data_IF_116490097624
#
_entry.id   IF_116490097624
#
_cell.length_a   1.000
_cell.length_b   1.000
_cell.length_c   1.000
_cell.angle_alpha   90.00
_cell.angle_beta   90.00
_cell.angle_gamma   90.00
#
_symmetry.space_group_name_H-M   'P 1'
#
loop_
_entity.id
_entity.type
_entity.pdbx_description
1 polymer ?
#
# COMPACT_ATOMS: atom_id res chain seq x y z
N UNK A 1 -4.28 -6.75 -10.25
CA UNK A 1 -5.82 -5.88 -10.98
C UNK A 1 -5.81 -5.56 -9.10
N UNK A 2 -6.35 -4.12 -8.89
CA UNK A 2 -7.35 -3.67 -8.14
C UNK A 2 -8.78 -3.94 -8.03
N UNK A 3 -9.73 -3.94 -7.14
CA UNK A 3 -11.08 -3.83 -7.46
C UNK A 3 -11.85 -3.05 -6.31
N UNK A 4 -12.96 -2.51 -6.74
CA UNK A 4 -14.02 -1.80 -6.06
C UNK A 4 -14.89 -3.01 -5.36
N UNK A 5 -14.49 -4.18 -4.95
CA UNK A 5 -15.65 -4.68 -4.54
C UNK A 5 -15.38 -4.61 -2.99
N UNK A 6 -16.06 -5.08 -1.96
CA UNK A 6 -15.82 -4.84 -0.92
C UNK A 6 -15.97 -6.73 0.15
N UNK A 7 -15.73 -7.78 -1.22
CA UNK A 7 -15.38 -8.74 -0.58
C UNK A 7 -13.87 -9.13 -0.38
N UNK A 8 -13.33 -9.90 0.63
CA UNK A 8 -12.88 -10.76 0.05
C UNK A 8 -12.18 -11.48 -0.90
N UNK A 9 -11.02 -11.17 -1.71
CA UNK A 9 -10.65 -11.61 -3.01
C UNK A 9 -9.58 -12.43 -2.89
N UNK A 10 -8.64 -11.98 -1.97
CA UNK A 10 -7.38 -12.90 -1.39
C UNK A 10 -7.48 -13.52 -0.47
N UNK A 11 -7.50 -15.31 -0.39
CA UNK A 11 -7.63 -15.43 0.74
C UNK A 11 -6.05 -16.34 1.22
N UNK A 12 -5.84 -17.14 1.95
CA UNK A 12 -4.74 -18.30 2.20
C UNK A 12 -4.77 -18.98 1.17
N UNK A 13 -5.49 -19.63 0.68
CA UNK A 13 -5.33 -20.18 0.02
C UNK A 13 -4.67 -19.89 -1.61
N UNK A 14 -5.02 -18.90 -1.56
CA UNK A 14 -4.63 -18.04 -2.67
C UNK A 14 -3.05 -18.12 -2.60
N UNK A 15 -2.33 -18.25 -1.74
CA UNK A 15 -0.67 -17.74 -1.70
C UNK A 15 0.28 -18.72 -1.76
N UNK A 16 1.18 -17.86 -2.42
CA UNK A 16 2.44 -19.33 -2.15
C UNK A 16 3.48 -18.98 -1.61
N UNK A 17 4.34 -19.69 -0.63
CA UNK A 17 4.75 -19.20 0.43
C UNK A 17 5.95 -18.18 0.29
N UNK A 18 5.87 -17.36 1.15
CA UNK A 18 6.95 -16.18 0.81
C UNK A 18 6.51 -15.33 0.18
N UNK A 19 5.16 -15.18 -0.48
CA UNK A 19 4.42 -14.06 -1.19
C UNK A 19 4.80 -12.61 -0.58
N UNK A 20 5.21 -11.90 -1.24
CA UNK A 20 4.54 -10.37 -0.54
C UNK A 20 3.24 -9.84 -1.68
N UNK A 21 2.43 -9.75 -1.07
CA UNK A 21 1.02 -8.68 -1.27
C UNK A 21 0.73 -7.29 -1.31
N UNK A 22 0.98 -6.42 -2.16
CA UNK A 22 0.45 -5.12 -2.26
C UNK A 22 -1.30 -4.81 -2.45
N UNK A 23 -1.62 -4.67 -1.14
CA UNK A 23 -3.41 -4.37 -1.28
C UNK A 23 -3.50 -2.94 -1.15
N UNK A 24 -3.58 -2.63 -2.77
CA UNK A 24 -4.04 -1.06 -2.97
C UNK A 24 -5.74 -0.91 -3.10
N UNK A 25 -6.55 -1.79 -2.91
CA UNK A 25 -8.08 -1.80 -2.98
C UNK A 25 -8.86 -0.90 -1.18
N UNK A 26 -9.42 -0.43 -1.44
CA UNK A 26 -10.35 -0.12 -0.86
C UNK A 26 -11.83 -0.16 -1.12
N UNK A 27 -12.81 -0.96 -0.29
CA UNK A 27 -12.01 -1.80 1.25
C UNK A 27 -11.16 -2.32 0.27
N UNK A 28 -10.36 -2.99 1.81
CA UNK A 28 -9.23 -3.96 1.31
C UNK A 28 -9.75 -5.20 0.77
N UNK A 29 -9.34 -5.75 -0.13
CA UNK A 29 -9.41 -7.28 -0.49
C UNK A 29 -8.27 -8.24 -0.20
N UNK A 30 -7.86 -8.44 0.30
CA UNK A 30 -7.20 -9.33 1.04
C UNK A 30 -7.53 -9.62 2.58
N UNK A 31 -8.02 -11.19 3.02
CA UNK A 31 -8.76 -11.38 4.08
C UNK A 31 -7.96 -11.60 4.79
N UNK A 32 -8.85 -10.43 6.50
CA UNK A 32 -7.93 -10.67 7.19
C UNK A 32 -7.58 -12.21 7.65
N UNK A 33 -8.15 -13.46 7.77
CA UNK A 33 -7.32 -14.80 7.82
C UNK A 33 -6.39 -14.62 7.06
N UNK A 34 -5.89 -14.02 6.44
CA UNK A 34 -3.89 -14.19 5.47
C UNK A 34 -3.20 -14.13 7.16
N UNK A 35 -3.40 -13.01 7.94
CA UNK A 35 -2.88 -12.52 8.78
C UNK A 35 -2.24 -13.72 9.64
N UNK A 36 -3.41 -14.15 10.48
CA UNK A 36 -3.22 -15.48 11.15
C UNK A 36 -2.18 -17.29 10.32
N UNK A 37 -3.45 -17.41 9.07
CA UNK A 37 -2.63 -18.62 8.01
C UNK A 37 -0.87 -18.41 7.86
N UNK A 38 -1.12 -17.23 7.46
CA UNK A 38 0.16 -17.37 6.53
C UNK A 38 1.15 -16.30 7.14
N UNK A 39 2.04 -16.67 8.52
CA UNK A 39 3.10 -16.28 8.81
C UNK A 39 4.20 -15.71 8.27
N UNK A 40 4.13 -16.11 6.98
CA UNK A 40 5.36 -16.02 6.00
C UNK A 40 5.41 -15.10 4.95
N UNK A 41 3.34 -14.67 4.47
CA UNK A 41 3.70 -13.54 3.92
C UNK A 41 3.31 -12.43 4.14
N UNK A 42 4.14 -11.45 3.60
CA UNK A 42 4.04 -10.09 3.99
C UNK A 42 2.72 -9.49 2.96
N UNK A 43 1.78 -8.68 3.76
CA UNK A 43 0.54 -7.98 3.20
C UNK A 43 0.73 -6.84 3.50
N UNK A 44 0.99 -5.76 2.29
CA UNK A 44 1.58 -4.04 2.57
C UNK A 44 0.14 -3.55 2.36
N UNK A 45 -0.28 -2.73 2.76
CA UNK A 45 -1.50 -1.46 2.51
C UNK A 45 -0.94 -0.54 1.83
N UNK A 46 -1.37 -0.51 0.44
CA UNK A 46 -0.31 0.31 -0.99
C UNK A 46 -0.91 1.43 -0.81
N UNK A 47 -0.77 2.85 -1.59
CA UNK A 47 -1.46 3.79 -2.07
C UNK A 47 -1.68 4.87 -1.06
N UNK A 48 -0.59 4.69 0.18
CA UNK A 48 -0.81 5.50 1.21
C UNK A 48 0.67 6.74 1.24
N UNK A 49 0.27 8.03 1.16
CA UNK A 49 1.28 8.69 1.03
C UNK A 49 1.56 10.16 2.01
N UNK A 50 2.59 10.22 2.80
CA UNK A 50 2.48 11.02 3.62
C UNK A 50 2.75 12.85 2.71
N UNK A 51 2.08 13.64 3.09
CA UNK A 51 1.70 14.85 2.83
C UNK A 51 2.58 16.02 3.47
N UNK A 52 3.58 16.98 2.79
CA UNK A 52 4.71 17.58 3.34
C UNK A 52 3.33 18.48 4.53
N UNK A 53 4.16 18.54 5.39
CA UNK A 53 3.89 19.43 6.49
C UNK A 53 2.88 18.88 7.48
N UNK A 54 2.60 17.82 7.11
CA UNK A 54 1.75 16.76 7.83
C UNK A 54 0.17 16.83 8.37
N UNK A 55 -0.17 18.04 7.24
CA UNK A 55 -1.44 18.83 7.68
C UNK A 55 -2.47 17.69 8.39
N UNK A 56 -3.51 18.29 8.78
CA UNK A 56 -4.79 17.82 9.47
C UNK A 56 -5.67 17.61 8.28
N UNK A 57 -6.72 17.07 7.87
CA UNK A 57 -7.22 16.77 6.69
C UNK A 57 -9.09 16.78 7.05
N UNK A 58 -8.97 17.46 8.27
CA UNK A 58 -10.34 17.63 8.66
C UNK A 58 -11.08 16.52 8.52
N UNK A 59 -11.22 15.40 8.67
CA UNK A 59 -12.11 13.91 8.65
C UNK A 59 -10.93 12.92 8.85
N UNK A 60 -11.45 11.38 9.45
CA UNK A 60 -10.93 10.40 9.39
C UNK A 60 -11.02 9.17 8.87
N UNK A 61 -10.69 8.85 7.66
CA UNK A 61 -10.37 7.98 6.88
C UNK A 61 -9.70 6.87 6.92
N UNK A 62 -9.04 6.57 7.91
CA UNK A 62 -8.31 4.83 8.03
C UNK A 62 -6.64 5.37 8.68
N UNK A 63 -6.57 6.85 8.13
CA UNK A 63 -4.72 7.04 8.41
C UNK A 63 -4.62 7.72 9.31
N UNK A 64 -3.49 8.00 10.13
CA UNK A 64 -3.14 8.93 10.97
C UNK A 64 -3.00 10.31 10.26
N UNK A 65 -2.62 11.30 11.08
CA UNK A 65 -2.53 12.65 10.51
C UNK A 65 -1.59 12.59 10.12
N UNK A 66 -1.74 13.51 8.75
CA UNK A 66 -0.53 13.47 7.24
C UNK A 66 -0.61 12.52 6.39
N UNK A 67 -1.09 11.70 6.50
CA UNK A 67 -1.34 11.16 5.68
C UNK A 67 -2.56 10.83 4.50
N UNK A 68 -2.47 10.43 3.27
CA UNK A 68 -3.38 10.24 2.40
C UNK A 68 -3.36 9.17 1.11
N UNK A 69 -4.25 8.83 1.03
CA UNK A 69 -4.34 7.79 -0.15
C UNK A 69 -4.18 8.30 -1.53
N UNK A 70 -3.14 7.69 -2.03
CA UNK A 70 -2.34 8.11 -3.39
C UNK A 70 -3.29 8.93 -4.24
N UNK A 71 -4.51 8.53 -4.56
CA UNK A 71 -5.51 9.12 -5.33
C UNK A 71 -5.79 10.60 -4.59
N UNK A 72 -6.00 11.11 -3.48
CA UNK A 72 -5.92 12.36 -2.59
C UNK A 72 -4.77 13.22 -2.85
N UNK A 73 -3.53 12.33 -2.68
CA UNK A 73 -1.94 13.16 -3.07
C UNK A 73 -2.08 13.32 -4.43
N UNK A 74 -2.69 13.00 -5.27
CA UNK A 74 -2.63 12.55 -6.83
C UNK A 74 -3.03 13.96 -7.30
N UNK A 75 -4.24 14.29 -6.86
CA UNK A 75 -5.57 15.91 -6.75
C UNK A 75 -4.87 16.71 -5.98
N UNK A 76 -3.72 16.91 -4.70
CA UNK A 76 -3.22 17.90 -4.21
C UNK A 76 -1.87 18.17 -5.28
N UNK A 77 -1.04 17.43 -5.63
CA UNK A 77 0.05 17.51 -6.61
C UNK A 77 -0.42 18.30 -7.66
N UNK A 78 -1.14 17.59 -8.39
CA UNK A 78 -2.11 18.29 -9.81
C UNK A 78 -2.50 19.52 -9.63
N UNK A 79 -3.03 20.02 -8.51
CA UNK A 79 -3.46 21.05 -8.02
C UNK A 79 -2.82 22.46 -7.68
N UNK A 80 -1.58 21.82 -7.12
CA UNK A 80 -0.01 22.71 -6.65
C UNK A 80 0.21 22.93 -7.71
N UNK A 81 0.86 22.18 -8.67
CA UNK A 81 1.11 22.32 -10.15
C UNK A 81 0.56 23.33 -10.51
N UNK A 82 -0.93 23.37 -10.67
CA UNK A 82 -1.73 24.54 -11.41
C UNK A 82 -2.17 23.27 -12.57
N UNK A 83 -1.82 21.84 -12.89
CA UNK A 83 -2.46 20.78 -14.04
C UNK A 83 -3.85 20.27 -13.15
N UNK A 84 -4.54 21.55 -14.38
CA UNK A 84 -5.93 21.14 -14.12
C UNK A 84 -6.83 20.45 -15.05
N UNK A 85 -5.94 19.37 -15.50
CA UNK A 85 -6.66 18.81 -16.69
C UNK A 85 -6.87 16.88 -16.06
N UNK A 86 -7.70 16.30 -16.49
CA UNK A 86 -8.17 14.80 -16.64
C UNK A 86 -6.78 14.12 -16.64
N UNK A 87 -6.15 13.84 -15.69
CA UNK A 87 -5.01 13.02 -15.78
C UNK A 87 -4.95 11.23 -15.52
N UNK A 88 -5.74 10.90 -15.05
CA UNK A 88 -5.84 9.17 -14.52
C UNK A 88 -6.99 9.15 -14.93
N UNK A 89 -7.69 8.42 -16.11
CA UNK A 89 -9.02 8.58 -16.43
C UNK A 89 -9.31 6.98 -16.69
N UNK A 90 -9.91 6.22 -16.19
CA UNK A 90 -10.38 5.08 -16.94
C UNK A 90 -9.01 3.81 -16.55
N UNK A 91 -8.88 2.86 -17.16
CA UNK A 91 -7.74 1.75 -16.82
C UNK A 91 -6.30 2.04 -17.61
N UNK A 92 -6.30 2.90 -18.71
CA UNK A 92 -5.57 3.38 -19.59
C UNK A 92 -4.38 4.39 -18.79
N UNK A 93 -3.30 3.97 -18.04
CA UNK A 93 -2.01 4.27 -17.58
C UNK A 93 -1.18 4.74 -18.44
N UNK A 94 -1.31 6.36 -18.48
CA UNK A 94 -0.08 6.78 -19.33
C UNK A 94 1.01 7.04 -18.28
N UNK A 95 2.19 5.68 -18.80
CA UNK A 95 3.43 6.05 -17.84
C UNK A 95 4.52 7.47 -17.87
N UNK A 96 4.65 8.21 -19.09
CA UNK A 96 5.27 9.33 -18.43
C UNK A 96 4.42 10.30 -17.59
N UNK A 97 2.77 10.51 -18.01
CA UNK A 97 2.38 11.10 -16.45
C UNK A 97 2.35 10.87 -15.38
N UNK A 98 2.64 9.07 -15.29
CA UNK A 98 2.62 8.69 -13.76
C UNK A 98 4.46 8.81 -12.99
N UNK A 99 5.52 9.11 -14.12
CA UNK A 99 6.78 9.83 -14.01
C UNK A 99 6.42 11.16 -13.85
N UNK A 100 5.58 11.92 -14.47
CA UNK A 100 5.79 13.38 -14.15
C UNK A 100 5.07 13.67 -12.64
N UNK A 101 4.65 12.86 -12.66
CA UNK A 101 3.52 13.15 -11.14
C UNK A 101 4.47 12.69 -9.80
N UNK A 102 5.49 11.62 -10.21
CA UNK A 102 6.35 11.54 -8.90
C UNK A 102 7.16 12.49 -9.12
N UNK A 103 7.90 12.68 -9.87
CA UNK A 103 8.87 14.19 -9.87
C UNK A 103 8.34 15.49 -9.15
N UNK A 104 6.79 15.73 -9.47
CA UNK A 104 6.52 16.96 -8.79
C UNK A 104 5.71 16.36 -7.29
N UNK A 105 5.56 15.20 -6.97
CA UNK A 105 5.69 14.47 -6.02
C UNK A 105 6.85 15.24 -4.95
N UNK A 106 8.07 14.66 -5.64
CA UNK A 106 9.42 14.73 -4.93
C UNK A 106 9.53 15.95 -4.64
N UNK A 107 9.30 17.03 -5.68
CA UNK A 107 9.73 18.43 -5.74
C UNK A 107 8.67 19.20 -4.82
N UNK A 108 7.33 19.20 -4.24
CA UNK A 108 6.81 19.68 -3.38
C UNK A 108 6.76 18.85 -1.79
N UNK A 109 8.03 18.02 -1.72
CA UNK A 109 7.74 17.03 -0.33
C UNK A 109 7.15 16.09 -0.23
N UNK A 110 6.48 15.71 -1.26
CA UNK A 110 5.27 14.63 -1.03
C UNK A 110 6.14 13.30 -0.98
N UNK A 111 5.89 12.08 0.37
CA UNK A 111 6.86 11.02 0.45
C UNK A 111 6.29 9.83 0.34
N UNK A 112 6.36 8.50 0.15
CA UNK A 112 5.92 6.94 0.36
C UNK A 112 5.85 7.15 1.94
N UNK A 113 4.42 7.16 2.48
CA UNK A 113 4.55 6.97 4.06
C UNK A 113 5.12 5.49 4.31
N UNK A 114 5.44 5.44 5.80
CA UNK A 114 5.94 4.23 6.64
C UNK A 114 4.98 2.58 6.02
N UNK A 115 5.59 1.94 6.38
CA UNK A 115 4.99 0.88 5.07
C UNK A 115 3.68 0.29 6.42
N UNK A 116 3.02 -0.36 5.44
CA UNK A 116 1.45 -0.59 6.87
C UNK A 116 0.82 -1.91 6.14
N UNK A 117 0.34 -2.62 7.10
CA UNK A 117 -0.12 -3.67 7.20
C UNK A 117 -1.47 -4.42 8.08
N UNK A 118 -2.58 -4.18 7.39
CA UNK A 118 -3.60 -4.20 8.00
C UNK A 118 -4.24 -2.93 8.70
N UNK A 119 -4.56 -1.78 8.05
CA UNK A 119 -4.70 -0.58 8.42
C UNK A 119 -3.92 -0.25 9.82
N UNK A 120 -3.00 -0.62 9.63
CA UNK A 120 -1.81 0.08 11.03
C UNK A 120 0.19 0.06 10.13
N UNK A 121 0.88 0.95 10.86
CA UNK A 121 2.19 0.60 10.86
C UNK A 121 2.23 -0.76 11.09
N UNK A 122 3.52 -1.14 9.96
CA UNK A 122 4.54 -2.41 10.25
C UNK A 122 5.71 -2.12 10.89
N UNK A 123 5.10 -2.76 12.32
CA UNK A 123 6.16 -2.98 13.39
C UNK A 123 7.51 -3.69 13.13
N UNK A 124 8.71 -3.05 13.72
CA UNK A 124 10.07 -4.31 13.93
C UNK A 124 9.54 -5.37 14.12
N UNK A 125 8.85 -5.99 15.10
CA UNK A 125 8.92 -6.99 16.29
C UNK A 125 8.03 -7.91 14.86
N UNK A 126 7.25 -7.02 14.20
CA UNK A 126 6.06 -8.06 12.96
C UNK A 126 7.10 -8.16 12.02
N UNK A 127 8.10 -7.52 11.37
CA UNK A 127 9.14 -7.61 10.27
C UNK A 127 10.32 -8.89 11.13
N UNK A 128 10.51 -8.64 11.86
CA UNK A 128 11.35 -9.51 12.41
C UNK A 128 10.66 -11.07 12.67
N UNK A 129 9.17 -11.09 13.12
CA UNK A 129 8.74 -12.42 12.80
C UNK A 129 8.48 -13.24 11.52
N UNK A 130 8.02 -11.91 10.68
CA UNK A 130 7.94 -12.77 9.45
C UNK A 130 9.30 -13.23 8.62
N UNK A 131 10.61 -12.34 8.98
CA UNK A 131 11.74 -12.84 8.40
C UNK A 131 12.12 -14.16 8.88
N UNK A 132 11.71 -14.14 10.30
CA UNK A 132 12.45 -15.75 10.66
C UNK A 132 10.66 -16.65 10.43
N UNK A 133 9.63 -16.97 10.11
CA UNK A 133 8.88 -17.48 9.28
C UNK A 133 9.46 -18.10 8.26
N UNK A 134 10.01 -17.08 7.26
CA UNK A 134 10.60 -17.49 5.96
C UNK A 134 11.67 -18.94 6.22
N UNK A 135 12.85 -18.13 6.87
CA UNK A 135 13.96 -18.89 7.48
C UNK A 135 13.87 -20.38 7.87
N UNK A 136 12.42 -19.94 8.72
CA UNK A 136 12.37 -21.71 9.18
C UNK A 136 11.79 -22.62 8.25
N UNK A 137 10.76 -22.32 7.22
CA UNK A 137 10.52 -22.87 6.10
C UNK A 137 11.78 -23.27 5.21
N UNK A 138 12.11 -21.81 4.86
CA UNK A 138 13.63 -22.85 3.65
C UNK A 138 14.20 -23.09 4.58
N UNK A 139 14.89 -23.41 5.71
CA UNK A 139 15.50 -24.24 5.97
C UNK A 139 14.85 -26.02 6.14
N UNK A 140 13.59 -25.91 6.57
CA UNK A 140 12.77 -26.99 6.48
C UNK A 140 12.59 -27.88 4.68
N UNK A 141 12.50 -26.80 3.79
CA UNK A 141 12.99 -27.16 2.29
C UNK A 141 14.11 -27.67 1.69
N UNK A 142 15.55 -27.60 2.78
CA UNK A 142 16.42 -28.06 2.30
C UNK A 142 16.93 -28.95 2.73
N UNK A 143 16.85 -29.92 3.84
CA UNK A 143 16.64 -31.12 4.03
C UNK A 143 16.19 -32.43 3.36
N UNK A 144 15.52 -32.26 2.37
CA UNK A 144 14.58 -33.05 1.00
C UNK A 144 15.54 -33.13 0.05
#
# INVERSE_FOLDING_TARGET
TATSSAEDLVTPANLKFGAVVCDISRPPNVSRAVKEARPDVLVIDGGVVEVPGRPDLGWNFGFERGLAYACMAETMILGLMGHFQDTSLGADLNLPMIRQIRQWAEELGFRLAQLRSFDRPLSEAEWAQLMAARARVLSAAGDD
#
